data_IF_683315678737
#
_entry.id   IF_683315678737
#
_cell.length_a   1.000
_cell.length_b   1.000
_cell.length_c   1.000
_cell.angle_alpha   90.00
_cell.angle_beta   90.00
_cell.angle_gamma   90.00
#
_symmetry.space_group_name_H-M   'P 1'
#
loop_
_entity.id
_entity.type
_entity.pdbx_description
1 polymer ?
#
# COMPACT_ATOMS: atom_id res chain seq x y z
N UNK A 1 -10.91 -30.12 10.35
CA UNK A 1 -10.40 -29.04 9.98
C UNK A 1 -9.61 -27.69 10.51
N UNK A 2 -8.37 -28.10 10.10
CA UNK A 2 -7.43 -27.02 10.59
C UNK A 2 -7.83 -25.88 10.20
N UNK A 3 -8.19 -24.85 11.14
CA UNK A 3 -8.69 -23.78 11.02
C UNK A 3 -6.84 -23.05 10.65
N UNK A 4 -7.03 -22.94 9.21
CA UNK A 4 -5.79 -21.67 8.36
C UNK A 4 -6.33 -20.34 9.73
N UNK A 5 -5.16 -20.46 10.07
CA UNK A 5 -5.11 -18.83 10.39
C UNK A 5 -5.38 -17.71 9.44
N UNK A 6 -6.10 -16.53 10.17
CA UNK A 6 -6.72 -15.39 9.12
C UNK A 6 -5.24 -14.94 8.86
N UNK A 7 -5.31 -13.85 7.59
CA UNK A 7 -4.82 -13.66 6.63
C UNK A 7 -4.50 -12.48 7.17
N UNK A 8 -3.22 -11.71 7.94
CA UNK A 8 -3.15 -10.28 8.61
C UNK A 8 -2.44 -9.63 7.68
N UNK A 9 -3.72 -8.25 7.30
CA UNK A 9 -3.48 -7.47 6.71
C UNK A 9 -3.29 -6.29 7.20
N UNK A 10 -2.35 -4.71 6.82
CA UNK A 10 -2.44 -3.91 6.95
C UNK A 10 -2.39 -2.52 5.57
N UNK A 11 -3.65 -1.63 6.00
CA UNK A 11 -3.46 -0.57 4.89
C UNK A 11 -3.01 0.38 5.52
N UNK A 12 -1.91 1.02 4.77
CA UNK A 12 -1.39 2.12 5.12
C UNK A 12 -1.76 3.35 4.17
N UNK A 13 -1.94 4.72 4.65
CA UNK A 13 -2.31 5.92 3.83
C UNK A 13 -2.04 6.90 4.80
N UNK A 14 -2.38 7.99 4.25
CA UNK A 14 -1.83 9.36 5.43
C UNK A 14 -3.10 10.41 4.60
N UNK A 15 -2.92 11.56 4.90
CA UNK A 15 -4.54 12.73 4.19
C UNK A 15 -4.29 12.24 3.15
N UNK A 16 -5.64 12.96 2.11
CA UNK A 16 -5.63 13.48 0.85
C UNK A 16 -5.65 11.90 0.17
N UNK A 17 -6.21 11.01 0.31
CA UNK A 17 -6.05 9.65 -0.02
C UNK A 17 -6.76 9.55 -0.90
N UNK A 18 -7.15 8.75 -1.96
CA UNK A 18 -8.30 8.25 -2.86
C UNK A 18 -9.69 7.79 -2.33
N UNK A 19 -10.60 8.14 -2.23
CA UNK A 19 -11.35 7.25 -0.81
C UNK A 19 -12.20 6.19 -1.55
N UNK A 20 -11.70 5.81 -3.02
CA UNK A 20 -13.34 4.46 -3.23
C UNK A 20 -11.53 3.49 -3.12
N UNK A 21 -10.74 4.09 -3.02
CA UNK A 21 -9.21 2.93 -3.66
C UNK A 21 -8.30 2.83 -2.01
N UNK A 22 -9.18 3.49 -0.76
CA UNK A 22 -9.31 2.95 0.71
C UNK A 22 -10.41 1.88 1.11
N UNK A 23 -11.60 2.84 0.63
CA UNK A 23 -12.70 1.95 1.07
C UNK A 23 -13.35 0.69 0.48
N UNK A 24 -13.51 0.77 -0.54
CA UNK A 24 -13.22 -0.83 -1.92
C UNK A 24 -12.57 -1.62 -0.95
N UNK A 25 -10.93 -1.39 -1.00
CA UNK A 25 -10.52 -2.79 -0.78
C UNK A 25 -10.58 -2.50 0.93
N UNK A 26 -10.55 -1.96 2.37
CA UNK A 26 -10.89 -2.07 3.68
C UNK A 26 -12.04 -3.09 3.25
N UNK A 27 -13.03 -2.61 3.03
CA UNK A 27 -14.66 -3.39 3.31
C UNK A 27 -13.94 -5.44 3.08
N UNK A 28 -13.62 -5.01 1.71
CA UNK A 28 -13.32 -6.42 1.10
C UNK A 28 -12.74 -7.26 1.26
N UNK A 29 -11.48 -6.57 2.05
CA UNK A 29 -10.38 -7.06 3.00
C UNK A 29 -11.05 -7.83 3.78
N UNK A 30 -11.99 -7.08 4.57
CA UNK A 30 -13.05 -7.49 5.77
C UNK A 30 -13.87 -9.04 5.72
N UNK A 31 -14.53 -8.36 4.51
CA UNK A 31 -14.93 -9.83 3.88
C UNK A 31 -14.94 -11.09 3.66
N UNK A 32 -13.37 -10.69 3.29
CA UNK A 32 -12.29 -11.99 2.50
C UNK A 32 -11.67 -12.72 3.98
N UNK A 33 -12.78 -12.35 5.42
CA UNK A 33 -11.91 -12.65 6.67
C UNK A 33 -10.50 -12.26 6.93
N UNK A 34 -10.02 -11.32 6.45
CA UNK A 34 -8.85 -11.09 6.99
C UNK A 34 -8.86 -10.00 8.42
N UNK A 35 -7.76 -10.54 9.22
CA UNK A 35 -7.61 -9.09 10.19
C UNK A 35 -6.55 -8.52 9.67
N UNK A 36 -7.32 -7.00 9.79
CA UNK A 36 -6.82 -5.79 8.90
C UNK A 36 -6.65 -4.70 10.16
N UNK A 37 -5.53 -4.19 10.12
CA UNK A 37 -5.18 -2.50 10.48
C UNK A 37 -5.01 -1.88 9.94
N UNK A 38 -5.24 -0.45 10.03
CA UNK A 38 -5.09 0.67 9.19
C UNK A 38 -3.91 1.31 9.98
N UNK A 39 -2.93 1.46 9.50
CA UNK A 39 -1.68 2.45 9.79
C UNK A 39 -1.63 3.70 9.65
N UNK A 40 -1.79 4.55 9.93
CA UNK A 40 -1.42 6.08 9.84
C UNK A 40 -0.39 6.99 10.77
N UNK A 41 0.42 7.35 10.70
CA UNK A 41 1.14 8.53 11.33
C UNK A 41 0.37 9.10 12.48
N UNK A 42 1.38 8.85 13.35
CA UNK A 42 0.74 9.54 15.15
C UNK A 42 -0.40 8.95 15.22
N UNK A 43 -1.00 8.08 14.70
CA UNK A 43 -2.43 7.17 15.16
C UNK A 43 -3.20 8.30 14.87
N UNK A 44 -2.76 9.39 14.09
CA UNK A 44 -4.40 10.61 13.70
C UNK A 44 -5.19 10.10 12.59
N UNK A 45 -6.15 10.57 12.92
CA UNK A 45 -7.54 9.80 11.78
C UNK A 45 -7.18 11.31 10.61
N UNK A 46 -7.48 11.20 9.71
CA UNK A 46 -7.08 11.62 8.16
C UNK A 46 -8.30 11.25 7.35
N UNK A 47 -8.54 12.57 7.02
CA UNK A 47 -9.24 12.46 6.02
C UNK A 47 -9.19 12.33 4.18
N UNK A 48 -9.74 11.53 3.30
CA UNK A 48 -9.66 11.36 2.05
C UNK A 48 -10.38 12.72 1.19
N UNK A 49 -10.13 12.63 0.11
CA UNK A 49 -9.63 13.52 -0.83
C UNK A 49 -11.03 14.07 -1.06
N UNK A 50 -12.52 13.40 -0.69
CA UNK A 50 -14.19 13.69 -0.81
C UNK A 50 -14.55 13.61 1.06
N UNK A 51 -13.72 13.64 1.80
CA UNK A 51 -13.87 13.86 3.04
C UNK A 51 -14.55 12.35 3.65
N UNK A 52 -14.09 11.40 3.17
CA UNK A 52 -13.86 10.06 4.05
C UNK A 52 -12.44 9.83 4.77
N UNK A 53 -13.43 9.53 6.93
CA UNK A 53 -12.49 9.48 7.78
C UNK A 53 -11.77 8.15 7.16
N UNK A 54 -10.36 8.01 7.48
CA UNK A 54 -9.45 7.02 7.80
C UNK A 54 -9.39 6.88 9.21
N UNK A 55 -9.86 5.87 10.10
CA UNK A 55 -9.02 5.94 11.60
C UNK A 55 -8.34 4.79 11.72
N UNK A 56 -7.24 5.18 12.08
CA UNK A 56 -5.88 4.38 12.19
C UNK A 56 -6.21 3.24 13.74
N UNK A 57 -5.75 2.16 13.33
CA UNK A 57 -5.79 1.13 14.34
C UNK A 57 -4.11 0.76 14.99
N UNK A 58 -3.17 1.51 14.28
CA UNK A 58 -2.41 1.58 14.70
C UNK A 58 -1.19 2.76 14.06
N UNK A 59 0.04 2.62 14.90
CA UNK A 59 0.77 3.69 14.53
C UNK A 59 1.87 3.41 13.36
N UNK A 60 2.21 4.10 12.21
CA UNK A 60 2.87 3.49 11.08
C UNK A 60 4.37 2.83 11.91
N UNK A 61 4.83 3.72 13.68
CA UNK A 61 5.63 3.66 13.98
C UNK A 61 6.14 1.99 14.61
N UNK A 62 4.74 1.26 15.06
CA UNK A 62 4.71 0.24 15.41
C UNK A 62 4.41 -1.09 14.25
N UNK A 63 4.81 -0.45 12.80
CA UNK A 63 5.24 -1.45 11.52
C UNK A 63 5.95 -2.35 12.10
N UNK A 64 5.62 -4.07 11.86
CA UNK A 64 6.53 -4.61 11.66
C UNK A 64 6.33 -5.85 10.70
N UNK A 65 7.22 -6.30 9.66
CA UNK A 65 7.05 -6.71 8.63
C UNK A 65 6.41 -8.30 8.99
N UNK A 66 6.96 -9.28 9.68
CA UNK A 66 6.67 -10.37 10.73
C UNK A 66 4.87 -10.34 10.95
N UNK A 67 4.63 -9.12 11.20
CA UNK A 67 3.30 -9.37 11.83
C UNK A 67 2.23 -9.52 10.56
N UNK A 68 2.36 -9.28 9.43
CA UNK A 68 1.50 -9.00 8.10
C UNK A 68 1.79 -10.11 7.28
N UNK A 69 1.18 -10.54 6.19
CA UNK A 69 0.93 -11.42 5.13
C UNK A 69 0.58 -10.69 3.92
N UNK A 70 -0.07 -9.30 3.78
CA UNK A 70 -0.42 -8.48 2.78
C UNK A 70 -0.30 -6.84 3.02
N UNK A 71 0.41 -5.96 2.57
CA UNK A 71 0.36 -4.46 2.58
C UNK A 71 -0.73 -3.79 1.71
N UNK A 72 -1.41 -3.03 1.78
CA UNK A 72 -2.16 -2.16 0.69
C UNK A 72 -1.77 -0.90 0.83
N UNK A 73 -1.47 -0.02 -0.51
CA UNK A 73 -0.85 0.96 -0.30
C UNK A 73 -2.17 2.03 -1.92
N UNK A 74 -3.22 2.29 -1.06
CA UNK A 74 -4.06 3.20 -1.72
C UNK A 74 -3.43 4.52 -2.01
N UNK A 75 -4.07 4.91 -3.05
CA UNK A 75 -3.56 6.18 -3.85
C UNK A 75 -3.92 7.49 -3.15
N UNK A 76 -4.41 8.40 -4.11
CA UNK A 76 -4.41 9.77 -4.20
C UNK A 76 -3.00 10.46 -4.30
N UNK A 77 -3.04 11.61 -5.00
CA UNK A 77 -1.39 11.80 -4.81
C UNK A 77 -0.97 12.76 -3.96
N UNK A 78 -1.80 12.80 -2.69
CA UNK A 78 -1.28 13.88 -1.60
C UNK A 78 -0.78 12.92 -0.83
N UNK A 79 -1.85 11.41 -0.05
CA UNK A 79 -1.54 9.94 0.96
C UNK A 79 0.25 9.56 0.42
N UNK A 80 0.50 9.27 -0.53
CA UNK A 80 1.45 8.18 -1.16
C UNK A 80 2.98 9.46 -1.15
N UNK A 81 2.37 10.75 -1.64
CA UNK A 81 3.28 11.47 -1.24
C UNK A 81 4.33 11.80 0.16
N UNK A 82 3.18 12.43 0.98
CA UNK A 82 3.52 12.09 2.31
C UNK A 82 3.93 11.16 3.25
N UNK A 83 3.47 9.54 2.41
CA UNK A 83 3.64 8.37 3.15
C UNK A 83 5.06 7.78 2.77
N UNK A 84 5.81 8.51 1.89
CA UNK A 84 6.74 7.82 1.42
C UNK A 84 7.95 8.64 1.75
N UNK A 85 7.88 9.76 2.29
CA UNK A 85 8.72 10.40 3.39
C UNK A 85 8.77 9.38 4.57
N UNK A 86 8.14 8.80 5.41
CA UNK A 86 8.21 7.94 6.32
C UNK A 86 8.65 6.69 6.44
N UNK A 87 10.38 6.83 6.95
CA UNK A 87 11.54 5.81 7.01
C UNK A 87 11.04 4.40 7.42
N UNK A 88 9.92 4.68 8.43
CA UNK A 88 9.42 3.32 8.61
C UNK A 88 8.52 2.50 7.63
N UNK A 89 7.79 3.04 7.18
CA UNK A 89 7.09 2.66 6.35
C UNK A 89 7.62 2.20 4.98
N UNK A 90 9.15 2.89 4.56
CA UNK A 90 9.91 2.20 3.44
C UNK A 90 10.66 1.35 4.17
N UNK A 91 11.17 0.91 5.19
CA UNK A 91 12.01 -0.06 5.89
C UNK A 91 10.57 -1.05 5.77
N UNK A 92 9.46 -1.13 6.20
CA UNK A 92 8.58 -2.07 6.08
C UNK A 92 8.56 -2.87 4.88
N UNK A 93 7.85 -1.76 4.09
CA UNK A 93 7.58 -2.09 2.75
C UNK A 93 8.59 -2.41 1.74
N UNK A 94 9.77 -3.03 2.17
CA UNK A 94 10.82 -3.00 1.86
C UNK A 94 11.17 -4.87 2.51
N UNK A 95 11.48 -5.24 3.61
CA UNK A 95 10.68 -5.84 4.13
C UNK A 95 9.68 -6.55 3.91
N UNK A 96 8.50 -6.55 3.86
CA UNK A 96 7.77 -7.18 2.72
C UNK A 96 7.93 -7.84 1.91
N UNK A 97 8.58 -6.94 1.22
CA UNK A 97 8.99 -7.71 -0.80
C UNK A 97 10.36 -8.46 -0.14
N UNK A 98 10.86 -8.71 0.34
CA UNK A 98 12.51 -9.40 1.50
C UNK A 98 12.27 -10.59 1.33
N UNK A 99 10.71 -10.86 2.00
CA UNK A 99 9.88 -11.63 2.77
C UNK A 99 9.34 -12.26 1.66
N UNK A 100 8.89 -11.93 0.26
CA UNK A 100 7.71 -12.46 -0.69
C UNK A 100 6.24 -12.28 -0.18
N UNK A 101 5.81 -10.98 0.47
CA UNK A 101 4.87 -11.17 1.06
C UNK A 101 4.23 -9.83 0.05
N UNK A 102 2.75 -10.26 0.13
CA UNK A 102 1.76 -9.67 -1.03
C UNK A 102 1.86 -8.05 -0.71
N UNK A 103 2.73 -7.38 -1.53
CA UNK A 103 2.07 -5.92 -1.87
C UNK A 103 1.06 -5.14 -2.75
N UNK A 104 0.09 -4.96 -2.70
CA UNK A 104 -0.85 -4.28 -3.33
C UNK A 104 -1.05 -2.50 -3.41
N UNK A 105 -0.80 -2.30 -4.19
CA UNK A 105 -0.53 -0.48 -4.45
C UNK A 105 -1.11 -0.44 -5.74
N UNK A 106 -2.05 0.97 -5.51
CA UNK A 106 -3.66 0.92 -6.77
C UNK A 106 -2.93 3.15 -6.85
N UNK A 107 -2.94 3.25 -7.85
CA UNK A 107 -2.97 4.42 -8.41
C UNK A 107 -1.56 5.72 -8.20
N UNK A 108 -1.34 6.30 -7.05
CA UNK A 108 -0.23 6.73 -6.81
C UNK A 108 0.38 6.11 -5.80
N UNK A 109 0.12 5.05 -5.22
CA UNK A 109 0.75 3.80 -4.32
C UNK A 109 2.20 3.67 -4.18
N UNK A 110 2.38 3.38 -5.99
CA UNK A 110 3.25 2.71 -6.28
C UNK A 110 4.61 4.10 -6.19
N UNK A 111 4.29 5.20 -5.91
CA UNK A 111 5.51 6.13 -5.32
C UNK A 111 6.21 5.82 -4.00
N UNK A 112 5.20 4.90 -2.84
CA UNK A 112 6.13 4.54 -1.61
C UNK A 112 7.19 2.90 -2.13
N UNK A 113 6.63 2.90 -3.16
CA UNK A 113 7.26 1.77 -3.88
C UNK A 113 8.61 1.94 -4.42
N UNK A 114 8.30 2.91 -5.35
CA UNK A 114 10.03 3.69 -5.73
C UNK A 114 10.34 4.22 -4.62
N UNK A 115 10.03 4.55 -3.64
CA UNK A 115 11.07 5.49 -2.26
C UNK A 115 11.72 4.63 -1.73
N UNK A 116 11.26 2.86 -1.37
CA UNK A 116 11.58 1.78 -0.86
C UNK A 116 12.33 0.50 -1.66
N UNK A 117 12.77 1.51 -2.89
CA UNK A 117 13.34 0.92 -3.99
C UNK A 117 13.46 -0.35 -4.29
N UNK A 118 11.78 -0.88 -4.88
CA UNK A 118 11.65 -2.44 -4.80
C UNK A 118 10.81 -2.55 -6.36
N UNK A 119 11.02 -1.81 -6.89
CA UNK A 119 10.33 -1.80 -8.26
C UNK A 119 11.14 -2.09 -9.24
N UNK A 120 12.37 -2.03 -9.05
CA UNK A 120 13.65 -2.59 -10.26
C UNK A 120 13.49 -3.82 -10.71
N UNK A 121 12.73 -4.28 -12.20
CA UNK A 121 13.02 -5.07 -12.85
C UNK A 121 11.64 -5.48 -12.71
N UNK A 122 10.72 -5.16 -12.10
CA UNK A 122 9.20 -5.60 -11.64
C UNK A 122 8.26 -5.52 -12.98
N UNK A 123 7.08 -5.98 -13.59
CA UNK A 123 6.18 -5.75 -14.08
C UNK A 123 5.36 -4.87 -13.09
N UNK A 124 5.08 -3.85 -13.59
CA UNK A 124 4.00 -2.52 -12.94
C UNK A 124 3.03 -2.02 -13.61
N UNK A 125 1.99 -1.58 -13.24
CA UNK A 125 0.96 -0.56 -13.58
C UNK A 125 0.64 0.37 -12.48
N UNK A 126 0.14 1.66 -13.04
CA UNK A 126 -0.02 2.45 -11.86
C UNK A 126 -1.40 3.67 -12.75
N UNK A 127 -1.66 4.50 -11.95
CA UNK A 127 -2.01 5.43 -12.76
C UNK A 127 -1.16 6.60 -13.49
N UNK A 128 -1.45 6.82 -14.89
CA UNK A 128 -0.40 7.30 -16.15
C UNK A 128 0.59 8.65 -15.98
N UNK A 129 0.13 8.79 -14.97
CA UNK A 129 0.72 10.25 -14.91
C UNK A 129 2.58 10.26 -14.06
N UNK A 130 2.16 9.12 -13.55
CA UNK A 130 3.73 8.40 -12.82
C UNK A 130 4.46 7.26 -13.46
N UNK A 131 3.90 7.33 -14.87
CA UNK A 131 4.63 6.05 -15.43
C UNK A 131 5.97 6.43 -15.65
N UNK A 132 6.41 7.78 -16.26
CA UNK A 132 7.83 8.21 -16.13
C UNK A 132 8.91 7.60 -14.83
N UNK A 133 8.09 8.04 -13.74
CA UNK A 133 8.48 7.68 -12.27
C UNK A 133 9.16 6.24 -12.15
N UNK A 134 7.98 5.16 -12.81
CA UNK A 134 7.81 4.01 -12.57
C UNK A 134 9.53 3.27 -13.37
N UNK A 135 9.30 4.03 -14.43
CA UNK A 135 10.19 3.79 -15.84
C UNK A 135 11.57 4.30 -15.43
N UNK A 136 11.89 5.16 -14.96
CA UNK A 136 12.71 6.13 -14.21
C UNK A 136 13.62 5.12 -12.98
N UNK A 137 12.60 4.18 -12.10
CA UNK A 137 12.93 3.58 -10.57
C UNK A 137 13.45 2.23 -11.41
N UNK A 138 13.14 1.80 -12.80
CA UNK A 138 13.59 0.60 -13.32
C UNK A 138 12.61 -0.64 -13.51
N UNK A 139 11.51 -0.09 -13.49
CA UNK A 139 10.14 -0.94 -13.33
C UNK A 139 9.95 -1.03 -14.94
N UNK A 140 9.44 -2.35 -15.30
CA UNK A 140 8.50 -2.72 -16.41
C UNK A 140 7.70 -2.41 -16.45
N UNK A 141 7.19 -1.06 -16.86
CA UNK A 141 5.78 -0.56 -16.87
C UNK A 141 4.58 -1.10 -17.90
N UNK A 142 3.91 -1.43 -17.32
CA UNK A 142 2.80 -2.40 -18.65
C UNK A 142 1.32 -0.96 -18.70
N UNK A 143 1.48 -0.71 -19.97
CA UNK A 143 0.63 0.65 -20.32
C UNK A 143 -0.27 0.19 -20.89
N UNK A 144 -1.12 0.87 -20.18
CA UNK A 144 -3.40 0.46 -20.56
C UNK A 144 -3.28 -0.71 -19.99
N UNK A 145 -2.64 -1.39 -19.21
CA UNK A 145 -2.99 -3.00 -18.30
C UNK A 145 -3.28 -2.55 -17.35
N UNK A 146 -5.14 -2.57 -16.63
CA UNK A 146 -5.81 -2.17 -15.60
C UNK A 146 -5.05 -2.73 -14.19
N UNK A 147 -4.87 -3.98 -14.10
CA UNK A 147 -4.01 -4.97 -13.45
C UNK A 147 -2.69 -5.60 -13.45
N UNK A 148 -1.69 -5.76 -12.87
CA UNK A 148 -0.76 -6.48 -12.75
C UNK A 148 0.25 -7.14 -11.95
N UNK A 149 -0.18 -8.34 -12.04
CA UNK A 149 0.66 -9.30 -10.98
C UNK A 149 2.02 -9.95 -10.76
N UNK A 150 3.48 -9.52 -9.91
CA UNK A 150 4.34 -9.97 -10.53
C UNK A 150 5.41 -10.60 -8.99
N UNK A 151 4.96 -12.15 -9.08
CA UNK A 151 5.49 -12.73 -8.15
C UNK A 151 4.61 -12.20 -6.85
N UNK A 152 4.77 -10.98 -5.86
CA UNK A 152 4.08 -11.46 -4.50
C UNK A 152 3.04 -9.59 -4.64
#
# INVERSE_FOLDING_TARGET
>A
MEKQNPIRSVIITGPGFQDEEYVYPYYRLLEAGHQLEVAIKDQATVLGKYGVPARPTMDTADLDANNFDLVLLPGGFEAPDRVRLDETVLRFVKEMDEAGKCIAAICHGPWIMISADICRGRKMTAFWSIEADLKNAGADYQHKVPVVVDDN
#
